data_IF_528373030562
#
_entry.id   IF_528373030562
#
_cell.length_a   1.000
_cell.length_b   1.000
_cell.length_c   1.000
_cell.angle_alpha   90.00
_cell.angle_beta   90.00
_cell.angle_gamma   90.00
#
_symmetry.space_group_name_H-M   'P 1'
#
loop_
_entity.id
_entity.type
_entity.pdbx_description
1 polymer ?
#
# COMPACT_ATOMS: atom_id res chain seq x y z
N UNK A 1 -10.21 -3.38 -20.48
CA UNK A 1 -9.24 -3.62 -19.21
C UNK A 1 -8.32 -2.78 -19.29
N UNK A 2 -8.38 -2.58 -17.81
CA UNK A 2 -7.73 -1.62 -17.46
C UNK A 2 -6.08 -1.88 -16.80
N UNK A 3 -5.15 -0.80 -17.30
CA UNK A 3 -3.37 -1.60 -17.68
C UNK A 3 -2.95 -1.15 -16.08
N UNK A 4 -3.79 -0.38 -15.56
CA UNK A 4 -2.72 0.31 -13.87
C UNK A 4 -3.87 -0.36 -12.68
N UNK A 5 -2.73 -0.95 -11.94
CA UNK A 5 -3.36 -0.86 -10.86
C UNK A 5 -3.90 -0.34 -9.40
N UNK A 6 -4.93 -0.26 -9.36
CA UNK A 6 -5.94 0.50 -8.68
C UNK A 6 -5.53 0.65 -6.85
N UNK A 7 -5.77 1.67 -5.94
CA UNK A 7 -5.75 1.64 -5.05
C UNK A 7 -6.77 1.08 -4.46
N UNK A 8 -6.80 -0.04 -3.19
CA UNK A 8 -7.79 -0.40 -2.31
C UNK A 8 -8.11 0.83 -1.53
N UNK A 9 -7.15 0.70 -0.83
CA UNK A 9 -7.20 1.36 0.81
C UNK A 9 -5.75 1.94 0.97
N UNK A 10 -5.29 3.47 1.70
CA UNK A 10 -4.62 3.63 2.77
C UNK A 10 -4.93 3.88 4.06
N UNK A 11 -4.07 3.51 4.26
CA UNK A 11 -4.15 3.52 6.11
C UNK A 11 -3.07 3.89 7.01
N UNK A 12 -2.88 5.34 7.55
CA UNK A 12 -2.10 5.59 8.19
C UNK A 12 -1.89 5.42 10.11
N UNK A 13 -0.61 5.15 9.84
CA UNK A 13 0.17 4.64 11.41
C UNK A 13 -0.10 6.15 12.36
N UNK A 14 -0.56 5.93 13.46
CA UNK A 14 -0.88 6.49 14.63
C UNK A 14 0.36 7.21 15.07
N UNK A 15 1.53 6.39 15.22
CA UNK A 15 2.79 5.55 15.88
C UNK A 15 3.92 6.48 15.31
N UNK A 16 3.87 6.09 13.66
CA UNK A 16 5.05 6.18 12.92
C UNK A 16 4.80 6.70 11.99
N UNK A 17 5.86 7.91 10.74
CA UNK A 17 5.06 8.74 9.56
C UNK A 17 5.20 7.39 8.54
N UNK A 18 4.28 6.55 8.76
CA UNK A 18 3.76 4.73 7.47
C UNK A 18 2.59 4.99 7.16
N UNK A 19 2.73 5.16 5.93
CA UNK A 19 1.49 4.40 5.33
C UNK A 19 1.23 2.99 4.94
N UNK A 20 0.36 2.47 4.91
CA UNK A 20 0.28 0.94 4.36
C UNK A 20 -1.25 1.36 3.27
N UNK A 21 -0.52 1.05 2.03
CA UNK A 21 -1.49 0.83 1.04
C UNK A 21 -1.72 -0.52 0.41
N UNK A 22 -2.94 -0.66 0.01
CA UNK A 22 -3.45 -1.92 -0.65
C UNK A 22 -3.64 -2.10 -1.95
N UNK A 23 -3.17 -2.37 -2.69
CA UNK A 23 -2.78 -2.37 -4.05
C UNK A 23 -3.87 -3.51 -4.96
N UNK A 24 -4.79 -3.18 -5.31
CA UNK A 24 -5.84 -4.25 -5.80
C UNK A 24 -5.45 -5.28 -6.89
N UNK A 25 -5.58 -4.79 -8.05
CA UNK A 25 -5.13 -5.99 -9.24
C UNK A 25 -3.77 -6.71 -8.50
N UNK A 26 -2.81 -6.44 -7.90
CA UNK A 26 -1.62 -6.75 -8.03
C UNK A 26 -1.47 -7.62 -6.37
N UNK A 27 -2.58 -7.34 -5.49
CA UNK A 27 -2.19 -7.86 -5.05
C UNK A 27 -1.25 -7.91 -3.52
N UNK A 28 -0.76 -7.02 -4.02
CA UNK A 28 0.19 -6.10 -2.97
C UNK A 28 0.28 -5.54 -2.14
N UNK A 29 0.79 -5.04 -1.06
CA UNK A 29 0.68 -3.73 0.00
C UNK A 29 2.21 -3.24 0.24
N UNK A 30 2.25 -2.09 -0.09
CA UNK A 30 3.35 -1.38 0.11
C UNK A 30 3.16 -0.67 2.05
N UNK A 31 4.31 -0.48 2.28
CA UNK A 31 4.81 -0.01 3.37
C UNK A 31 5.49 1.63 3.09
N UNK A 32 4.98 2.56 3.01
CA UNK A 32 5.67 3.87 2.22
C UNK A 32 5.81 4.71 4.02
N UNK A 33 7.00 4.79 4.29
CA UNK A 33 7.89 5.77 5.33
C UNK A 33 8.05 6.58 4.89
N UNK A 34 7.49 7.81 5.46
CA UNK A 34 7.31 9.08 4.62
C UNK A 34 8.05 9.85 5.98
N UNK A 35 8.86 9.68 6.83
CA UNK A 35 9.85 10.06 7.95
C UNK A 35 10.92 11.26 7.14
N UNK A 36 11.22 10.91 6.24
CA UNK A 36 12.05 12.09 4.90
C UNK A 36 11.19 12.18 4.02
N UNK A 37 10.48 13.14 3.67
CA UNK A 37 9.47 13.21 2.41
C UNK A 37 10.36 13.55 1.09
N UNK A 38 11.52 14.15 1.36
CA UNK A 38 12.57 13.92 0.27
C UNK A 38 13.26 12.54 -0.18
N UNK A 39 13.08 10.87 0.69
CA UNK A 39 13.69 9.94 0.40
C UNK A 39 12.79 9.11 1.40
N UNK A 40 11.56 9.31 0.65
CA UNK A 40 10.57 8.00 0.92
C UNK A 40 10.92 6.27 1.04
N UNK A 41 10.66 5.70 1.82
CA UNK A 41 11.88 4.41 1.43
C UNK A 41 9.94 3.68 1.76
N UNK A 42 10.33 2.80 0.53
CA UNK A 42 8.82 1.94 0.55
C UNK A 42 9.39 0.23 0.44
N UNK A 43 8.39 -0.25 1.22
CA UNK A 43 8.72 -2.26 1.13
C UNK A 43 7.32 -2.56 0.60
N UNK A 44 7.91 -3.55 -0.25
CA UNK A 44 6.68 -4.47 -1.16
C UNK A 44 6.42 -5.61 -0.51
N UNK A 45 5.31 -5.84 0.19
CA UNK A 45 4.44 -7.25 0.77
C UNK A 45 3.64 -7.56 -0.04
N UNK A 46 3.81 -9.13 -0.45
CA UNK A 46 2.91 -9.89 -1.54
C UNK A 46 2.05 -10.17 -0.65
N UNK A 47 0.47 -10.31 -0.93
CA UNK A 47 -0.62 -10.35 -0.56
C UNK A 47 -1.63 -11.22 -1.09
N UNK A 48 -2.10 -12.37 -0.64
CA UNK A 48 -3.26 -12.47 -1.27
C UNK A 48 -4.08 -12.04 -2.23
N UNK A 49 -4.11 -12.38 -3.37
CA UNK A 49 -5.00 -11.72 -4.41
C UNK A 49 -6.65 -11.26 -4.15
N UNK A 50 -7.24 -12.57 -3.32
CA UNK A 50 -8.47 -12.27 -2.62
C UNK A 50 -9.01 -11.14 -1.30
N UNK A 51 -7.53 -10.63 -1.09
CA UNK A 51 -7.56 -9.49 0.15
C UNK A 51 -7.93 -7.98 -0.63
N UNK A 52 -9.10 -8.04 -1.49
CA UNK A 52 -9.09 -6.69 -2.60
C UNK A 52 -10.41 -5.87 -2.26
N UNK A 53 -11.74 -6.83 -1.90
CA UNK A 53 -12.75 -5.72 -1.70
C UNK A 53 -13.10 -5.16 -0.26
N UNK A 54 -11.90 -5.08 -0.08
CA UNK A 54 -12.25 -4.36 1.80
C UNK A 54 -13.06 -5.38 2.58
N UNK A 55 -12.05 -6.27 3.18
CA UNK A 55 -12.87 -6.87 5.02
C UNK A 55 -13.13 -5.79 5.40
#
# INVERSE_FOLDING_TARGET
YHPEPRVASIVASFIKPEWVVNIKETGQILLVNYADIENLTVTTIASAKFLHDGG
#
